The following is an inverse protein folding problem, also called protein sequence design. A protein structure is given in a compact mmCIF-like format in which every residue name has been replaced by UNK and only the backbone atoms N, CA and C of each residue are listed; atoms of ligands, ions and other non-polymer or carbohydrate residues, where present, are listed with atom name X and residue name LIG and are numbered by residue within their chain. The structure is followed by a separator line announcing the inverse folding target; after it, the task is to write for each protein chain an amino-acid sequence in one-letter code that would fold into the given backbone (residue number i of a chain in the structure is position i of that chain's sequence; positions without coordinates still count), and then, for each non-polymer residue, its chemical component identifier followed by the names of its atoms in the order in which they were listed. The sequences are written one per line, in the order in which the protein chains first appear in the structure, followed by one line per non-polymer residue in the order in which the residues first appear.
data_IF_619326931816
#
_entry.id   IF_619326931816
#
_cell.length_a   1.000
_cell.length_b   1.000
_cell.length_c   1.000
_cell.angle_alpha   90.00
_cell.angle_beta   90.00
_cell.angle_gamma   90.00
#
_symmetry.space_group_name_H-M   'P 1'
#
loop_
_entity.id
_entity.type
_entity.pdbx_description
1 polymer ?
#
# COMPACT_ATOMS: atom_id res chain seq x y z
N UNK A 1 -11.81 -4.42 -25.56
CA UNK A 1 -10.49 -4.53 -25.55
C UNK A 1 -9.93 -5.27 -24.18
N UNK A 2 -8.60 -6.36 -24.61
CA UNK A 2 -7.78 -6.69 -24.04
C UNK A 2 -6.75 -6.13 -23.20
N UNK A 3 -6.62 -6.01 -21.72
CA UNK A 3 -5.26 -4.93 -21.88
C UNK A 3 -4.12 -6.17 -21.03
N UNK A 4 -3.05 -5.54 -21.27
CA UNK A 4 -1.93 -6.27 -20.91
C UNK A 4 -1.74 -6.26 -19.31
N UNK A 5 -1.10 -7.06 -18.74
CA UNK A 5 -0.99 -7.77 -17.43
C UNK A 5 -0.94 -6.09 -16.98
N UNK A 6 -1.84 -6.07 -15.63
CA UNK A 6 -1.45 -4.47 -14.91
C UNK A 6 -0.36 -4.94 -13.53
N UNK A 7 -0.46 -5.81 -12.72
CA UNK A 7 0.63 -6.34 -11.80
C UNK A 7 1.03 -7.04 -12.66
N UNK A 8 2.50 -7.16 -12.70
CA UNK A 8 3.76 -8.40 -13.26
C UNK A 8 4.65 -8.56 -12.03
N UNK A 9 4.25 -8.21 -10.82
CA UNK A 9 5.49 -8.67 -9.83
C UNK A 9 4.74 -8.59 -8.75
N UNK A 10 4.85 -9.44 -7.60
CA UNK A 10 3.99 -9.37 -6.13
C UNK A 10 4.90 -8.20 -5.22
N UNK A 11 6.26 -7.71 -6.08
CA UNK A 11 6.15 -6.16 -5.16
C UNK A 11 5.68 -4.93 -5.65
N UNK A 12 4.82 -5.39 -6.58
CA UNK A 12 4.06 -3.86 -6.71
C UNK A 12 2.68 -3.82 -5.84
N UNK A 13 3.62 -3.51 -4.31
CA UNK A 13 2.61 -3.36 -3.30
C UNK A 13 3.51 -2.33 -2.69
N UNK A 14 2.66 -1.19 -1.69
CA UNK A 14 3.73 -0.28 -0.84
C UNK A 14 4.08 -1.36 0.37
N UNK A 15 5.07 -0.63 0.75
CA UNK A 15 6.28 -1.33 1.83
C UNK A 15 5.61 -1.13 3.15
N UNK A 16 4.40 -0.58 3.42
CA UNK A 16 3.66 -0.92 4.63
C UNK A 16 3.11 -2.35 4.57
N UNK A 17 2.98 -2.84 3.67
CA UNK A 17 1.86 -4.61 3.12
C UNK A 17 3.19 -5.37 4.08
N UNK A 18 4.26 -5.07 3.89
CA UNK A 18 5.32 -6.65 4.07
C UNK A 18 5.48 -6.17 5.21
N UNK A 19 5.93 -5.02 6.18
CA UNK A 19 6.14 -4.65 7.09
C UNK A 19 4.54 -5.03 8.46
N UNK A 20 3.78 -4.24 7.98
CA UNK A 20 3.00 -4.81 8.76
C UNK A 20 2.34 -6.85 8.48
N UNK A 21 2.55 -7.46 7.35
CA UNK A 21 2.36 -8.53 6.79
C UNK A 21 3.51 -9.57 7.85
N UNK A 22 4.82 -9.20 7.82
CA UNK A 22 5.46 -10.14 9.00
C UNK A 22 4.98 -9.86 10.34
N UNK A 23 4.64 -8.74 11.18
CA UNK A 23 3.98 -8.54 12.43
C UNK A 23 3.30 -9.32 12.72
N UNK A 24 1.91 -8.99 11.78
CA UNK A 24 0.69 -10.06 11.55
C UNK A 24 1.24 -11.87 11.32
N UNK A 25 2.12 -11.88 10.54
CA UNK A 25 2.40 -13.68 9.88
C UNK A 25 3.35 -14.18 11.85
N UNK A 26 3.48 -13.53 12.41
CA UNK A 26 4.33 -13.77 13.81
C UNK A 26 3.36 -13.82 14.84
N UNK A 27 2.49 -12.95 14.83
CA UNK A 27 1.75 -12.35 16.03
C UNK A 27 0.36 -12.67 15.96
N UNK A 28 -0.36 -12.47 14.75
CA UNK A 28 -1.80 -12.43 14.38
C UNK A 28 -1.96 -13.51 13.53
N UNK A 29 -1.25 -14.63 12.71
CA UNK A 29 -1.43 -15.11 11.90
C UNK A 29 -2.97 -16.27 11.91
N UNK A 30 -3.51 -16.05 12.75
CA UNK A 30 -5.19 -16.74 12.68
C UNK A 30 -6.30 -15.38 12.74
N UNK A 31 -5.73 -14.58 12.72
CA UNK A 31 -6.93 -13.54 12.29
C UNK A 31 -7.32 -13.84 11.25
N UNK A 32 -9.09 -13.08 11.20
CA UNK A 32 -9.70 -13.26 10.04
C UNK A 32 -10.28 -11.87 9.69
N UNK A 33 -10.13 -11.39 8.44
CA UNK A 33 -10.77 -10.24 7.90
C UNK A 33 -11.08 -10.76 6.82
N UNK A 34 -11.78 -9.62 6.66
CA UNK A 34 -12.89 -9.09 5.01
C UNK A 34 -12.55 -7.73 4.76
N UNK A 35 -11.94 -7.56 3.29
CA UNK A 35 -11.40 -6.87 3.03
C UNK A 35 -12.76 -6.30 1.88
N UNK A 36 -13.51 -4.89 1.75
CA UNK A 36 -14.37 -4.37 0.68
C UNK A 36 -14.03 -3.09 0.15
N UNK A 37 -14.40 -3.48 -1.75
CA UNK A 37 -14.10 -2.26 -2.28
C UNK A 37 -15.44 -1.45 -1.98
N UNK A 38 -15.16 -0.28 -1.68
CA UNK A 38 -16.13 0.85 -1.37
C UNK A 38 -15.79 2.06 -2.38
N UNK A 39 -16.37 2.34 -3.96
CA UNK A 39 -16.54 3.43 -4.53
C UNK A 39 -16.82 4.55 -4.09
N UNK A 40 -16.33 5.59 -3.64
CA UNK A 40 -16.86 7.10 -2.94
C UNK A 40 -17.11 7.93 -3.99
N UNK A 41 -16.65 7.75 -4.79
CA UNK A 41 -16.69 9.22 -6.32
C UNK A 41 -18.42 8.43 -6.81
N UNK A 42 -19.07 9.60 -6.72
CA UNK A 42 -20.85 9.15 -7.50
C UNK A 42 -21.34 9.40 -8.71
N UNK A 43 -20.25 9.85 -9.31
CA UNK A 43 -19.70 10.02 -11.24
C UNK A 43 -19.12 8.86 -11.67
N UNK A 44 -18.64 8.00 -10.79
CA UNK A 44 -18.19 6.90 -11.30
C UNK A 44 -18.74 5.59 -11.40
N UNK A 45 -18.53 5.30 -12.62
CA UNK A 45 -19.30 3.86 -12.95
C UNK A 45 -18.78 2.26 -13.39
N UNK A 46 -18.73 1.86 -13.52
CA UNK A 46 -18.11 0.88 -14.01
C UNK A 46 -18.88 -0.40 -14.65
N UNK A 47 -19.14 -0.57 -16.21
CA UNK A 47 -19.25 -1.21 -17.31
C UNK A 47 -19.40 -2.74 -17.03
N UNK A 48 -19.76 -4.17 -17.39
CA UNK A 48 -19.55 -4.61 -17.40
C UNK A 48 -18.61 -5.52 -17.89
N UNK A 49 -18.05 -4.92 -18.72
CA UNK A 49 -17.15 -5.14 -19.89
C UNK A 49 -15.38 -5.05 -18.97
N UNK A 50 -15.76 -3.17 -18.04
CA UNK A 50 -14.41 -2.98 -17.03
C UNK A 50 -14.82 -4.18 -16.12
N UNK A 51 -15.60 -4.62 -15.45
CA UNK A 51 -16.05 -5.48 -14.48
C UNK A 51 -15.26 -7.21 -14.76
N UNK A 52 -15.18 -7.36 -16.15
CA UNK A 52 -14.84 -8.83 -16.75
C UNK A 52 -13.04 -8.53 -16.93
N UNK A 53 -12.71 -7.23 -17.48
CA UNK A 53 -11.58 -7.02 -17.39
C UNK A 53 -10.58 -7.38 -15.69
N UNK A 54 -11.24 -6.56 -14.70
CA UNK A 54 -10.73 -6.83 -13.43
C UNK A 54 -10.68 -8.21 -13.09
N UNK A 55 -11.58 -8.88 -13.20
CA UNK A 55 -11.58 -10.41 -12.86
C UNK A 55 -10.47 -11.00 -13.72
N UNK A 56 -10.12 -10.61 -14.97
CA UNK A 56 -9.10 -11.14 -15.58
C UNK A 56 -7.58 -10.96 -15.33
N UNK A 57 -7.69 -9.52 -14.77
CA UNK A 57 -6.52 -9.01 -14.03
C UNK A 57 -5.98 -9.25 -12.70
N UNK A 58 -7.30 -9.57 -12.33
CA UNK A 58 -7.14 -10.42 -10.54
C UNK A 58 -6.64 -12.09 -10.71
N UNK A 59 -7.38 -12.61 -11.77
CA UNK A 59 -6.54 -14.06 -11.74
C UNK A 59 -5.38 -13.91 -12.59
N UNK A 60 -5.08 -12.87 -13.13
CA UNK A 60 -3.74 -12.94 -13.84
C UNK A 60 -2.49 -12.43 -12.66
N UNK A 61 -3.09 -11.34 -11.53
CA UNK A 61 -2.31 -10.95 -10.51
C UNK A 61 -2.38 -12.65 -9.24
N UNK A 62 -3.36 -13.50 -9.40
CA UNK A 62 -3.54 -14.30 -8.13
C UNK A 62 -2.52 -15.79 -9.26
N UNK A 63 -1.71 -15.67 -10.23
CA UNK A 63 -0.74 -16.36 -11.24
C UNK A 63 0.46 -16.37 -10.58
N UNK A 64 0.87 -14.88 -9.70
CA UNK A 64 2.22 -14.62 -9.88
C UNK A 64 3.12 -15.39 -8.22
N UNK A 65 3.89 -15.95 -8.52
CA UNK A 65 4.74 -16.19 -7.24
C UNK A 65 6.15 -14.90 -6.76
N UNK A 66 6.48 -15.01 -6.12
CA UNK A 66 7.67 -14.03 -5.53
C UNK A 66 9.25 -14.65 -6.02
N UNK A 67 9.65 -14.31 -7.20
CA UNK A 67 10.94 -14.52 -7.51
C UNK A 67 11.85 -15.04 -6.10
N UNK A 68 12.67 -15.11 -6.78
CA UNK A 68 14.46 -16.18 -5.60
C UNK A 68 14.76 -14.38 -5.29
N UNK A 69 15.23 -13.73 -6.89
CA UNK A 69 15.72 -11.98 -6.93
C UNK A 69 14.54 -11.40 -5.75
N UNK A 70 13.36 -11.47 -5.98
CA UNK A 70 12.76 -10.35 -5.36
C UNK A 70 12.29 -10.66 -3.65
N UNK A 71 13.07 -12.03 -3.39
CA UNK A 71 13.00 -12.64 -1.97
C UNK A 71 14.11 -12.21 -1.53
N UNK A 72 15.18 -12.33 -1.89
CA UNK A 72 16.49 -11.56 -1.73
C UNK A 72 17.01 -10.03 -1.41
N UNK A 73 15.74 -9.16 -2.39
CA UNK A 73 15.81 -7.68 -2.03
C UNK A 73 15.11 -7.57 -0.66
N UNK A 74 13.66 -8.03 -0.99
CA UNK A 74 13.48 -8.36 0.81
C UNK A 74 14.44 -8.67 1.76
N UNK A 75 15.04 -9.59 1.65
CA UNK A 75 16.04 -10.31 2.65
C UNK A 75 16.79 -9.07 2.67
N UNK A 76 17.16 -8.65 2.40
CA UNK A 76 18.84 -7.35 2.41
C UNK A 76 18.00 -6.07 3.48
N UNK A 77 16.61 -5.84 3.51
CA UNK A 77 16.10 -5.08 4.71
C UNK A 77 16.02 -5.81 6.07
N UNK A 78 16.84 -4.81 6.75
CA UNK A 78 17.58 -5.18 8.49
C UNK A 78 16.58 -5.67 8.82
N UNK A 79 15.21 -5.23 8.95
CA UNK A 79 14.42 -5.63 9.65
C UNK A 79 13.25 -6.57 9.28
N UNK A 80 13.76 -6.98 8.13
CA UNK A 80 12.74 -8.69 7.65
C UNK A 80 13.35 -9.31 7.37
N UNK A 81 12.59 -10.48 8.77
CA UNK A 81 13.66 -11.87 9.13
C UNK A 81 13.02 -12.66 8.25
N UNK A 82 14.07 -13.80 8.04
CA UNK A 82 13.93 -14.93 7.28
C UNK A 82 12.69 -15.49 7.51
N UNK A 83 12.00 -15.92 8.54
CA UNK A 83 11.09 -16.78 8.53
C UNK A 83 9.52 -16.03 7.65
N UNK A 84 9.88 -14.78 7.82
CA UNK A 84 8.98 -14.39 6.69
C UNK A 84 9.35 -14.39 5.65
N UNK A 85 10.06 -14.19 5.29
CA UNK A 85 11.24 -14.61 3.62
C UNK A 85 10.95 -16.19 3.28
N UNK A 86 10.60 -17.12 4.09
CA UNK A 86 10.15 -18.53 3.73
C UNK A 86 8.85 -18.85 3.35
N UNK A 87 7.86 -17.62 4.55
CA UNK A 87 6.66 -17.66 4.17
C UNK A 87 6.50 -17.20 2.91
N UNK A 88 6.75 -15.83 2.44
CA UNK A 88 6.52 -15.43 0.91
C UNK A 88 6.93 -16.14 0.00
N UNK A 89 8.04 -16.94 0.29
CA UNK A 89 8.49 -17.94 -0.74
C UNK A 89 7.26 -19.49 -1.09
N UNK A 90 6.73 -19.27 -0.16
CA UNK A 90 5.35 -20.47 -0.61
C UNK A 90 4.17 -19.52 -0.73
N UNK A 91 4.07 -18.59 -0.12
CA UNK A 91 2.61 -17.77 -0.56
C UNK A 91 2.17 -17.34 -1.96
N UNK A 92 0.98 -17.05 -2.33
CA UNK A 92 0.15 -17.06 -3.80
C UNK A 92 -1.28 -16.48 -3.29
N UNK A 93 -1.19 -15.38 -4.24
CA UNK A 93 -2.35 -14.77 -4.22
C UNK A 93 -3.36 -16.06 -4.19
N UNK A 94 -4.62 -16.10 -3.86
CA UNK A 94 -5.56 -16.89 -4.05
C UNK A 94 -7.30 -16.46 -5.13
N UNK A 95 -7.40 -16.80 -5.83
CA UNK A 95 -8.54 -16.15 -6.65
C UNK A 95 -10.16 -16.69 -5.92
N UNK A 96 -9.89 -17.61 -5.39
CA UNK A 96 -11.03 -18.18 -4.52
C UNK A 96 -11.52 -17.12 -3.35
N UNK A 97 -10.19 -16.31 -3.01
CA UNK A 97 -10.51 -15.59 -1.85
C UNK A 97 -11.22 -14.24 -1.97
N UNK A 98 -11.19 -14.28 -3.43
CA UNK A 98 -12.43 -13.19 -3.98
C UNK A 98 -13.51 -13.10 -4.39
N UNK A 99 -14.46 -12.17 -4.27
CA UNK A 99 -15.97 -12.26 -4.68
C UNK A 99 -16.28 -10.99 -5.27
N UNK A 100 -16.36 -11.23 -6.95
CA UNK A 100 -16.37 -9.68 -7.48
C UNK A 100 -17.89 -9.69 -8.57
N UNK A 101 -18.48 -8.57 -8.46
CA UNK A 101 -19.80 -8.75 -9.03
C UNK A 101 -19.93 -7.34 -9.60
N UNK A 102 -21.11 -7.64 -10.32
CA UNK A 102 -21.44 -5.75 -11.14
C UNK A 102 -22.57 -5.61 -10.06
N UNK A 103 -23.01 -5.71 -8.94
CA UNK A 103 -24.59 -5.79 -8.43
C UNK A 103 -23.95 -4.69 -7.27
N UNK A 104 -23.11 -3.92 -6.82
CA UNK A 104 -22.85 -2.46 -6.54
C UNK A 104 -23.59 -1.40 -7.11
N UNK A 105 -23.95 -0.15 -6.51
CA UNK A 105 -24.22 1.16 -7.20
C UNK A 105 -23.46 1.46 -8.69
N UNK A 106 -22.06 1.43 -7.84
CA UNK A 106 -21.26 2.02 -9.29
C UNK A 106 -20.70 1.05 -9.91
N UNK A 107 -21.26 -0.33 -9.94
CA UNK A 107 -21.76 -1.18 -11.00
C UNK A 107 -20.31 -2.37 -10.62
N UNK A 108 -19.17 -2.01 -9.61
CA UNK A 108 -18.42 -2.83 -9.42
C UNK A 108 -18.44 -3.15 -7.61
N UNK A 109 -18.55 -4.59 -7.55
CA UNK A 109 -18.27 -5.33 -5.81
C UNK A 109 -17.22 -5.99 -5.74
N UNK A 110 -15.99 -6.07 -5.07
CA UNK A 110 -15.25 -6.71 -4.78
C UNK A 110 -15.11 -6.72 -3.03
N UNK A 111 -15.20 -8.41 -2.83
CA UNK A 111 -14.82 -8.42 -1.32
C UNK A 111 -14.11 -9.59 -1.33
N UNK A 112 -13.10 -9.71 -0.08
CA UNK A 112 -12.15 -10.66 0.07
C UNK A 112 -12.31 -11.39 1.49
N UNK A 113 -12.20 -12.80 1.48
CA UNK A 113 -12.09 -13.44 2.72
C UNK A 113 -10.98 -13.88 2.88
N UNK A 114 -10.37 -14.17 4.44
CA UNK A 114 -9.55 -15.20 4.80
C UNK A 114 -8.76 -14.56 6.21
N UNK A 115 -7.26 -15.19 5.87
CA UNK A 115 -6.51 -14.92 7.13
C UNK A 115 -6.30 -13.17 7.39
N UNK A 116 -6.26 -12.47 8.05
CA UNK A 116 -5.69 -10.77 7.81
C UNK A 116 -4.23 -10.73 7.23
N UNK A 117 -3.20 -11.58 7.08
CA UNK A 117 -2.44 -11.49 6.10
C UNK A 117 -2.58 -11.72 4.77
N UNK A 118 -3.45 -12.38 4.44
CA UNK A 118 -3.89 -12.74 3.32
C UNK A 118 -4.53 -11.66 2.62
N UNK A 119 -5.48 -11.02 2.97
CA UNK A 119 -6.40 -9.80 2.94
C UNK A 119 -6.00 -9.00 2.61
N UNK A 120 -5.15 -8.54 3.95
CA UNK A 120 -4.13 -7.75 3.93
C UNK A 120 -2.94 -7.65 2.80
N UNK A 121 -2.34 -8.57 2.07
CA UNK A 121 -1.51 -8.27 0.49
C UNK A 121 -1.76 -8.26 -0.58
N UNK A 122 -3.94 -8.27 -0.60
CA UNK A 122 -4.72 -8.18 -1.71
C UNK A 122 -4.90 -6.92 -2.10
N UNK A 123 -5.00 -5.71 -0.99
CA UNK A 123 -5.95 -4.58 -1.30
C UNK A 123 -5.05 -3.50 -2.59
N UNK A 124 -3.41 -3.50 -1.90
CA UNK A 124 -2.95 -2.41 -3.18
C UNK A 124 -3.48 -3.04 -4.46
N UNK A 125 -2.86 -4.20 -4.97
CA UNK A 125 -2.93 -4.84 -6.08
C UNK A 125 -4.21 -5.00 -6.72
N UNK A 126 -5.11 -4.86 -6.06
CA UNK A 126 -6.37 -4.70 -6.74
C UNK A 126 -6.88 -3.64 -6.88
N UNK A 127 -6.39 -2.61 -6.03
CA UNK A 127 -7.18 -1.40 -6.38
C UNK A 127 -6.11 -0.50 -7.12
N UNK A 128 -4.81 -0.87 -7.44
CA UNK A 128 -4.07 -0.49 -8.45
C UNK A 128 -4.67 -1.20 -9.84
N UNK A 129 -5.02 -2.20 -10.05
CA UNK A 129 -6.16 -3.03 -11.14
C UNK A 129 -7.16 -2.49 -11.05
N UNK A 130 -7.83 -2.05 -10.82
CA UNK A 130 -9.47 -1.45 -10.34
C UNK A 130 -9.23 0.22 -11.01
N UNK A 131 -8.57 0.99 -10.49
CA UNK A 131 -7.90 2.10 -11.21
C UNK A 131 -7.34 2.46 -12.35
N UNK A 132 -6.61 1.63 -13.24
CA UNK A 132 -5.86 1.27 -14.35
C UNK A 132 -6.91 0.89 -15.19
N UNK A 133 -7.87 -0.55 -14.94
CA UNK A 133 -8.76 -0.76 -15.80
C UNK A 133 -9.87 0.53 -16.15
N UNK A 134 -10.32 1.22 -15.04
CA UNK A 134 -11.27 2.45 -15.15
C UNK A 134 -10.66 3.12 -15.98
N UNK A 135 -9.26 3.76 -16.25
CA UNK A 135 -8.80 4.90 -16.65
C UNK A 135 -8.59 4.37 -18.52
N UNK A 136 -8.45 3.90 -18.10
CA UNK A 136 -7.97 2.85 -19.82
C UNK A 136 -9.11 2.85 -20.17
N UNK A 137 -10.21 2.27 -19.57
CA UNK A 137 -11.37 1.85 -20.15
C UNK A 137 -12.79 3.19 -20.56
N UNK A 138 -12.42 3.99 -19.72
CA UNK A 138 -13.28 5.07 -19.68
C UNK A 138 -12.95 5.97 -19.99
N UNK A 139 -11.69 6.53 -20.43
CA UNK A 139 -11.04 7.74 -20.88
C UNK A 139 -10.99 7.38 -22.49
N UNK A 140 -9.88 8.95 -22.92
CA UNK A 140 -8.88 8.34 -24.00
C UNK A 140 -7.77 8.48 -23.02
N UNK A 141 -6.95 7.55 -23.29
CA UNK A 141 -6.16 7.02 -22.55
C UNK A 141 -4.58 8.11 -22.40
N UNK A 142 -4.47 8.18 -23.95
CA UNK A 142 -3.33 8.85 -24.42
C UNK A 142 -3.19 9.95 -24.11
N UNK A 143 -5.00 11.08 -24.21
CA UNK A 143 -4.38 12.11 -23.96
C UNK A 143 -4.96 12.51 -22.34
N UNK A 144 -4.82 11.45 -21.30
CA UNK A 144 -5.12 11.43 -20.22
C UNK A 144 -3.79 11.51 -19.70
N UNK A 145 -3.05 10.72 -20.24
CA UNK A 145 -1.48 9.98 -20.02
C UNK A 145 -0.67 11.12 -20.20
N UNK A 146 -1.16 12.04 -21.08
CA UNK A 146 -0.30 13.79 -21.97
C UNK A 146 -0.77 14.64 -20.89
N UNK A 147 -1.85 14.82 -20.41
CA UNK A 147 -2.28 15.82 -18.87
C UNK A 147 -1.32 15.57 -17.94
N UNK A 148 -1.53 13.73 -17.70
CA UNK A 148 -0.94 13.35 -16.27
C UNK A 148 0.62 14.05 -16.91
N UNK A 149 1.68 14.14 -17.68
CA UNK A 149 3.14 14.48 -17.69
C UNK A 149 3.28 15.99 -17.56
N UNK A 150 2.39 16.39 -18.56
CA UNK A 150 2.02 18.02 -18.19
C UNK A 150 2.30 18.51 -16.63
N UNK A 151 1.14 17.84 -16.27
CA UNK A 151 0.79 18.21 -14.76
C UNK A 151 2.21 17.60 -13.58
N UNK A 152 2.96 16.63 -13.96
CA UNK A 152 4.09 15.68 -13.32
C UNK A 152 5.07 17.20 -13.66
N UNK A 153 5.32 17.51 -14.80
CA UNK A 153 6.42 18.41 -14.81
C UNK A 153 6.24 19.59 -14.46
N UNK A 154 5.49 20.31 -14.55
CA UNK A 154 4.94 21.74 -13.61
C UNK A 154 4.66 21.67 -12.13
N UNK A 155 4.31 20.12 -11.73
CA UNK A 155 4.86 19.88 -10.10
C UNK A 155 6.20 19.78 -9.85
N UNK A 156 7.06 18.54 -10.61
CA UNK A 156 8.73 19.11 -10.29
C UNK A 156 8.62 20.47 -9.92
N UNK A 157 8.56 20.86 -11.19
CA UNK A 157 9.28 22.56 -11.46
C UNK A 157 9.02 23.73 -10.24
N UNK A 158 7.73 23.61 -9.78
CA UNK A 158 6.94 24.26 -9.05
C UNK A 158 7.93 23.69 -7.25
N UNK A 159 7.68 22.27 -7.17
CA UNK A 159 8.43 22.15 -5.59
C UNK A 159 10.21 22.56 -6.15
N UNK A 160 11.02 22.39 -7.18
CA UNK A 160 12.40 22.66 -7.27
C UNK A 160 12.70 23.88 -6.84
N UNK A 161 11.84 24.95 -7.18
CA UNK A 161 12.21 26.55 -7.30
C UNK A 161 11.46 27.18 -6.13
N UNK A 162 10.68 26.56 -5.18
CA UNK A 162 10.03 27.54 -4.40
C UNK A 162 9.72 27.06 -3.17
N UNK A 163 9.79 26.49 -2.48
CA UNK A 163 9.68 25.96 -1.03
C UNK A 163 10.90 24.38 -0.43
N UNK A 164 10.85 24.61 0.63
CA UNK A 164 11.63 24.02 1.08
C UNK A 164 10.83 22.93 2.22
N UNK A 165 10.27 22.25 1.29
CA UNK A 165 9.24 20.71 1.74
C UNK A 165 10.14 19.71 2.28
N UNK A 166 11.26 20.31 3.19
CA UNK A 166 12.11 18.77 3.68
C UNK A 166 12.16 17.53 2.65
N UNK A 167 12.22 16.39 3.74
CA UNK A 167 12.28 15.01 2.73
C UNK A 167 10.99 14.61 2.09
N UNK A 168 10.73 14.27 1.02
CA UNK A 168 9.42 13.84 0.91
C UNK A 168 9.29 12.41 0.20
N UNK A 169 8.05 11.52 -0.14
CA UNK A 169 8.30 10.29 -0.91
C UNK A 169 6.90 10.02 -1.74
N UNK A 170 6.97 9.29 -2.57
CA UNK A 170 6.17 8.94 -3.29
C UNK A 170 4.86 7.83 -2.88
N UNK A 171 3.64 7.74 -2.52
CA UNK A 171 2.80 6.67 -2.10
C UNK A 171 1.73 7.02 -2.91
N UNK A 172 2.01 7.16 -4.42
CA UNK A 172 0.70 6.65 -5.91
C UNK A 172 -0.02 5.73 -5.74
N UNK A 173 0.54 4.15 -5.60
CA UNK A 173 0.64 2.83 -6.15
C UNK A 173 -1.10 2.63 -6.19
N UNK A 174 -1.40 2.85 -5.07
CA UNK A 174 -3.11 2.30 -5.05
C UNK A 174 -4.04 2.81 -5.77
N UNK A 175 -3.71 4.38 -6.35
CA UNK A 175 -4.54 5.60 -6.82
C UNK A 175 -3.87 6.16 -8.16
N UNK A 176 -2.76 4.96 -8.57
CA UNK A 176 -2.16 5.93 -9.60
C UNK A 176 -3.11 5.26 -11.28
N UNK A 177 -2.88 6.47 -12.07
CA UNK A 177 -3.42 6.26 -13.48
C UNK A 177 -2.78 5.16 -14.19
N UNK A 178 -1.70 4.40 -14.29
CA UNK A 178 -2.02 3.13 -14.52
C UNK A 178 0.12 2.84 -14.27
N UNK A 179 0.46 1.86 -14.03
CA UNK A 179 2.05 1.60 -13.94
C UNK A 179 2.74 1.98 -14.02
N UNK A 180 3.05 2.75 -15.99
CA UNK A 180 3.60 3.57 -16.26
C UNK A 180 3.62 5.01 -16.11
N UNK A 181 2.65 5.06 -15.87
CA UNK A 181 2.34 6.83 -15.46
C UNK A 181 3.13 7.05 -13.78
N UNK A 182 2.99 6.04 -12.60
CA UNK A 182 3.59 6.05 -11.82
C UNK A 182 4.99 6.04 -11.84
N UNK A 183 5.88 4.74 -13.01
CA UNK A 183 7.06 4.85 -13.03
C UNK A 183 7.14 6.20 -13.59
N UNK A 184 7.00 6.61 -14.17
CA UNK A 184 7.42 7.78 -15.31
C UNK A 184 7.53 8.85 -14.01
N UNK A 185 6.60 9.10 -12.67
CA UNK A 185 6.65 9.66 -12.00
C UNK A 185 7.70 9.47 -10.83
N UNK A 186 8.08 8.06 -10.31
CA UNK A 186 9.03 7.97 -9.43
C UNK A 186 10.70 8.50 -10.53
N UNK A 187 10.28 8.08 -11.67
CA UNK A 187 11.97 7.96 -12.26
C UNK A 187 11.79 9.64 -12.39
N UNK A 188 10.88 10.72 -12.86
CA UNK A 188 11.13 11.92 -12.65
C UNK A 188 11.34 12.39 -11.56
N UNK A 189 11.27 12.24 -10.31
CA UNK A 189 11.30 12.19 -9.05
C UNK A 189 12.67 12.45 -8.40
N UNK A 190 13.34 11.04 -8.90
CA UNK A 190 14.59 10.60 -8.55
C UNK A 190 15.54 11.23 -9.85
N UNK A 191 15.33 11.77 -10.66
CA UNK A 191 15.69 12.51 -11.49
C UNK A 191 16.24 13.92 -11.11
N UNK A 192 15.36 14.49 -10.64
CA UNK A 192 15.23 16.37 -10.23
C UNK A 192 15.93 16.68 -9.21
N UNK A 193 16.18 17.99 -9.21
CA UNK A 193 16.94 18.85 -8.24
C UNK A 193 16.35 19.32 -7.47
N UNK A 194 16.03 18.92 -6.08
CA UNK A 194 15.40 19.78 -5.17
C UNK A 194 16.15 20.87 -4.34
N UNK A 195 15.82 21.80 -4.49
CA UNK A 195 17.00 23.06 -3.63
C UNK A 195 16.06 22.78 -1.77
N UNK A 196 16.68 22.23 -1.06
CA UNK A 196 16.36 22.28 0.61
C UNK A 196 15.60 21.41 0.47
N UNK A 197 15.32 20.32 -0.53
CA UNK A 197 14.46 19.28 -0.34
C UNK A 197 14.97 17.69 -0.77
N UNK A 198 14.43 17.10 -0.23
CA UNK A 198 15.44 15.75 -0.88
C UNK A 198 14.25 14.49 -1.20
N UNK A 199 14.25 14.21 -2.57
CA UNK A 199 13.35 12.72 -2.72
C UNK A 199 13.82 11.43 -2.22
N UNK A 200 13.36 10.65 -1.28
CA UNK A 200 14.02 9.90 -0.31
C UNK A 200 13.68 8.63 -0.99
N UNK A 201 12.33 8.23 -1.50
CA UNK A 201 12.09 7.19 -1.99
C UNK A 201 10.65 7.01 -2.63
N UNK A 202 9.68 5.74 -2.66
CA UNK A 202 8.27 5.52 -2.99
C UNK A 202 7.84 4.38 -1.94
N UNK A 203 7.07 3.98 -1.55
CA UNK A 203 5.94 3.15 -1.10
C UNK A 203 6.05 1.95 -1.66
N UNK A 204 6.08 2.16 -3.11
CA UNK A 204 6.26 1.06 -4.30
C UNK A 204 8.07 0.18 -4.26
N UNK A 205 7.51 -0.80 -3.37
CA UNK A 205 8.81 -1.87 -3.36
C UNK A 205 9.11 -2.13 -4.80
N UNK A 206 8.28 -2.15 -5.89
CA UNK A 206 9.21 -2.72 -7.31
C UNK A 206 9.99 -1.72 -7.45
N UNK A 207 9.19 -0.63 -8.06
CA UNK A 207 10.06 0.80 -8.47
C UNK A 207 11.21 0.93 -7.15
N UNK A 208 10.97 0.80 -5.90
CA UNK A 208 11.98 1.18 -5.27
C UNK A 208 12.95 0.32 -5.43
N UNK A 209 13.30 -1.19 -5.47
CA UNK A 209 14.46 -1.97 -5.97
C UNK A 209 14.63 -1.96 -7.69
N UNK A 210 13.83 -1.58 -8.42
CA UNK A 210 14.05 -0.80 -10.01
C UNK A 210 14.45 -0.12 -10.13
N UNK A 211 14.86 1.18 -9.37
CA UNK A 211 15.22 2.78 -9.22
C UNK A 211 16.70 2.58 -8.06
N UNK A 212 16.63 1.51 -7.36
CA UNK A 212 17.59 1.71 -5.84
C UNK A 212 17.64 2.60 -5.52
N UNK A 213 15.53 3.01 -5.05
CA UNK A 213 15.77 4.01 -4.11
C UNK A 213 15.27 3.12 -2.66
N UNK A 214 15.12 3.64 -1.31
CA UNK A 214 14.50 3.60 -0.06
C UNK A 214 13.13 3.21 -0.38
N UNK A 215 12.20 2.03 0.13
CA UNK A 215 11.25 1.69 -0.17
C UNK A 215 10.28 1.73 1.36
N UNK A 216 9.58 2.97 1.56
CA UNK A 216 9.08 3.81 2.60
C UNK A 216 8.29 3.57 2.94
N UNK A 217 7.46 2.78 4.04
CA UNK A 217 6.53 2.44 4.92
C UNK A 217 6.61 1.66 5.92
N UNK A 218 5.94 2.28 6.93
CA UNK A 218 5.64 1.86 8.40
C UNK A 218 4.74 0.75 8.74
N UNK A 219 3.76 1.24 9.30
CA UNK A 219 2.17 1.04 9.31
C UNK A 219 1.16 1.57 8.84
N UNK A 220 -0.12 1.16 8.28
CA UNK A 220 -1.27 1.47 8.30
C UNK A 220 -2.46 1.89 9.20
N UNK A 221 -3.26 2.39 8.60
CA UNK A 221 -4.96 2.19 9.63
C UNK A 221 -4.92 1.29 9.63
N UNK A 222 -5.16 0.19 8.89
CA UNK A 222 -5.38 -0.99 8.70
C UNK A 222 -4.85 -1.53 10.05
N UNK A 223 -3.52 -1.94 10.39
CA UNK A 223 -2.90 -2.18 11.57
C UNK A 223 -3.48 -2.17 13.19
N UNK A 224 -3.38 -0.43 13.06
CA UNK A 224 -4.38 -0.20 14.17
C UNK A 224 -5.73 -0.98 14.67
N UNK A 225 -6.41 -0.50 13.62
CA UNK A 225 -7.73 -0.94 13.53
C UNK A 225 -8.17 -2.42 13.93
N UNK A 226 -7.08 -3.02 13.43
CA UNK A 226 -7.18 -4.47 13.20
C UNK A 226 -6.68 -5.29 14.69
N UNK A 227 -5.70 -4.95 14.85
CA UNK A 227 -4.94 -5.11 16.17
C UNK A 227 -5.62 -4.55 17.73
N UNK A 228 -7.03 -3.43 17.53
CA UNK A 228 -7.73 -3.31 18.01
C UNK A 228 -8.97 -4.07 18.09
N UNK A 229 -9.08 -4.16 17.14
CA UNK A 229 -10.06 -5.13 17.29
C UNK A 229 -10.31 -6.67 17.18
N UNK A 230 -9.46 -7.16 16.78
CA UNK A 230 -9.46 -8.59 16.46
C UNK A 230 -9.23 -9.56 17.57
N UNK A 231 -9.25 -9.35 18.80
CA UNK A 231 -9.57 -10.17 19.86
C UNK A 231 -10.68 -9.22 20.33
N UNK A 232 -11.55 -10.08 20.82
CA UNK A 232 -12.77 -10.47 21.85
C UNK A 232 -12.25 -9.73 23.00
N UNK A 233 -11.34 -9.76 23.86
CA UNK A 233 -10.55 -9.31 24.90
C UNK A 233 -10.35 -8.03 24.95
N UNK A 234 -9.52 -7.45 24.26
CA UNK A 234 -9.40 -6.64 23.78
C UNK A 234 -10.20 -4.91 23.74
N UNK A 235 -10.49 -4.05 24.36
CA UNK A 235 -11.21 -2.96 24.66
C UNK A 235 -11.02 -1.93 23.42
N UNK A 236 -11.28 -1.85 22.32
CA UNK A 236 -10.80 -0.34 21.28
C UNK A 236 -10.84 0.59 22.07
N UNK A 237 -11.07 1.38 23.28
CA UNK A 237 -10.32 2.51 23.61
C UNK A 237 -9.07 2.48 23.79
N UNK A 238 -8.77 1.25 23.93
CA UNK A 238 -6.81 1.26 23.64
C UNK A 238 -6.05 0.31 22.66
N UNK A 239 -6.73 0.60 21.51
CA UNK A 239 -6.09 0.11 19.80
C UNK A 239 -4.78 0.78 19.64
N UNK A 240 -4.82 2.04 20.14
CA UNK A 240 -3.53 2.24 19.75
C UNK A 240 -2.04 1.82 20.59
N UNK A 241 -2.63 1.25 21.85
CA UNK A 241 -1.85 0.96 22.46
C UNK A 241 -1.45 -0.60 22.15
N UNK A 242 -2.57 -1.45 22.01
CA UNK A 242 -2.26 -2.80 21.66
C UNK A 242 -1.44 -2.67 20.31
N UNK A 243 -1.90 -1.95 19.61
CA UNK A 243 -0.86 -1.88 18.17
C UNK A 243 0.41 -1.33 18.48
N UNK A 244 0.48 -0.28 18.95
CA UNK A 244 2.13 0.34 19.28
C UNK A 244 2.89 -0.73 20.09
N UNK A 245 2.69 -1.54 21.45
CA UNK A 245 3.04 -2.51 22.00
C UNK A 245 3.46 -3.92 20.90
N UNK A 246 2.13 -4.40 20.45
CA UNK A 246 2.46 -5.23 19.13
C UNK A 246 3.76 -4.60 18.27
N UNK A 247 4.02 -3.74 17.81
CA UNK A 247 4.90 -3.33 16.77
C UNK A 247 6.51 -3.38 17.31
N UNK A 248 6.46 -2.77 18.43
CA UNK A 248 7.35 -2.78 19.53
C UNK A 248 8.10 -4.19 19.66
N UNK A 249 7.26 -5.41 19.53
CA UNK A 249 7.35 -6.18 19.94
C UNK A 249 8.21 -6.86 18.51
N UNK A 250 7.51 -6.35 17.67
CA UNK A 250 8.49 -7.20 16.20
C UNK A 250 9.52 -6.75 16.33
N UNK A 251 9.74 -5.34 16.46
CA UNK A 251 10.45 -4.05 15.26
C UNK A 251 11.80 -3.49 16.39
N UNK A 252 11.29 -3.43 17.99
CA UNK A 252 11.94 -3.02 18.47
C UNK A 252 11.94 -1.63 18.61
N UNK A 253 13.37 -0.79 18.11
CA UNK A 253 13.66 0.77 17.77
C UNK A 253 13.55 0.75 16.34
N UNK A 254 13.57 -0.80 15.50
CA UNK A 254 13.77 -0.69 13.94
C UNK A 254 12.29 0.04 13.52
N UNK A 255 12.48 0.18 11.99
CA UNK A 255 10.81 0.30 11.40
C UNK A 255 9.90 1.28 12.46
N UNK A 256 10.45 2.33 12.76
CA UNK A 256 9.49 3.12 14.38
C UNK A 256 8.82 4.64 13.52
N UNK A 257 7.64 4.61 12.94
CA UNK A 257 7.11 5.70 13.02
C UNK A 257 5.77 5.13 12.81
N UNK A 258 5.13 5.96 13.86
CA UNK A 258 4.03 5.60 14.29
C UNK A 258 2.99 6.99 13.62
N UNK A 259 1.76 6.17 13.50
CA UNK A 259 0.64 6.66 12.51
C UNK A 259 -0.34 6.92 13.97
N UNK A 260 -0.82 8.60 13.58
CA UNK A 260 -1.06 9.17 14.64
C UNK A 260 -2.82 9.57 14.92
N UNK A 261 -3.58 9.41 13.62
CA UNK A 261 -4.64 9.60 13.08
C UNK A 261 -5.83 8.45 12.88
N UNK A 262 -5.43 7.37 13.40
CA UNK A 262 -6.27 6.30 13.28
C UNK A 262 -7.67 6.09 13.66
N UNK A 263 -7.32 6.79 15.03
CA UNK A 263 -8.97 7.10 16.06
C UNK A 263 -8.69 8.33 16.24
N UNK A 264 -8.22 8.98 17.19
CA UNK A 264 -7.67 10.40 16.67
C UNK A 264 -6.57 10.90 17.71
N UNK A 265 -5.91 12.16 16.86
CA UNK A 265 -4.69 12.42 17.68
C UNK A 265 -4.54 12.56 19.45
N UNK A 266 -5.67 12.82 19.96
CA UNK A 266 -5.85 13.14 21.59
C UNK A 266 -5.63 11.98 21.58
N UNK A 267 -6.70 10.89 21.30
CA UNK A 267 -6.14 9.42 21.35
C UNK A 267 -5.09 8.95 21.79
N UNK A 268 -4.13 9.44 20.30
CA UNK A 268 -2.64 8.58 20.26
C UNK A 268 -1.94 9.12 21.17
N UNK A 269 -1.99 10.59 21.42
CA UNK A 269 -0.89 11.54 22.69
C UNK A 269 -1.42 10.24 23.90
N UNK A 270 -2.38 10.17 24.40
CA UNK A 270 -2.73 9.67 25.48
C UNK A 270 -1.82 8.09 25.78
N UNK A 271 -2.13 7.41 24.61
CA UNK A 271 -1.14 6.42 24.71
C UNK A 271 -0.34 6.20 24.53
N UNK A 272 0.65 7.40 23.09
CA UNK A 272 2.18 7.15 23.00
C UNK A 272 2.85 8.00 24.33
N UNK A 273 3.13 7.21 25.13
CA UNK A 273 3.91 7.77 26.66
C UNK A 273 5.39 7.74 26.23
N UNK A 274 6.06 8.13 27.47
CA UNK A 274 7.82 8.07 27.20
C UNK A 274 7.66 6.86 27.01
N UNK A 275 7.81 5.79 26.78
CA UNK A 275 8.44 4.26 26.07
C UNK A 275 8.41 4.53 25.02
N UNK A 276 7.12 4.68 24.45
CA UNK A 276 7.02 4.36 23.13
C UNK A 276 7.75 6.29 22.07
N UNK A 277 7.91 6.75 22.69
CA UNK A 277 8.52 8.21 22.43
C UNK A 277 10.11 7.66 22.19
N UNK A 278 10.71 7.31 23.13
CA UNK A 278 12.02 6.30 22.98
C UNK A 278 12.56 5.52 22.31
N UNK A 279 11.40 4.84 21.53
CA UNK A 279 11.75 3.44 21.05
C UNK A 279 11.02 3.92 19.45
N UNK A 280 10.41 5.11 19.28
CA UNK A 280 10.02 5.34 17.81
C UNK A 280 10.49 6.95 17.52
N UNK A 281 11.17 6.38 16.25
CA UNK A 281 11.97 7.54 15.18
C UNK A 281 11.33 8.58 15.20
N UNK A 282 10.04 8.37 14.95
CA UNK A 282 9.16 9.54 14.54
C UNK A 282 7.69 9.49 14.70
N UNK A 283 6.71 10.43 13.99
CA UNK A 283 5.49 10.06 14.21
C UNK A 283 5.15 10.32 12.94
N UNK A 284 3.89 9.66 12.25
CA UNK A 284 3.54 10.26 10.96
C UNK A 284 1.75 10.99 10.95
N UNK A 285 1.38 12.01 10.47
CA UNK A 285 -0.15 12.48 10.43
C UNK A 285 0.00 12.45 9.37
N UNK A 286 -1.55 11.22 8.55
CA UNK A 286 -1.66 11.03 7.31
C UNK A 286 -3.14 11.83 7.08
N UNK A 287 -3.69 12.08 7.47
CA UNK A 287 -5.05 12.32 7.15
C UNK A 287 -5.59 13.29 8.15
N UNK A 288 -5.96 14.80 7.41
CA UNK A 288 -6.22 16.44 8.06
C UNK A 288 -7.34 16.71 8.21
#
# INVERSE_FOLDING_TARGET
MKLNQIITSLLETDMYKFSMGEAIYHQFSDYKTTWTFKCRNTDVHFTAEMVQEIKEQIKAYCSLRFTEQELEYLNRITWIKGSYIDFLRLWQPRYEDFKISDKAECGLSIETFGTWLNTSLYEIPTLAIVNEVYFRMAYDYDRLYASFRERLERKIKDASGRYEIGSFSEFGLRRRLSAEAQELAVRKLKEAEFHGSEFVGTSNVYLAKKYNLTPVGTMAHEWIMCVGQGNHKHNPAYSNWYALDAWVREYGVLNGIALTDAITTDCFLRDFQLTYATLFSGVRHDSG
#
